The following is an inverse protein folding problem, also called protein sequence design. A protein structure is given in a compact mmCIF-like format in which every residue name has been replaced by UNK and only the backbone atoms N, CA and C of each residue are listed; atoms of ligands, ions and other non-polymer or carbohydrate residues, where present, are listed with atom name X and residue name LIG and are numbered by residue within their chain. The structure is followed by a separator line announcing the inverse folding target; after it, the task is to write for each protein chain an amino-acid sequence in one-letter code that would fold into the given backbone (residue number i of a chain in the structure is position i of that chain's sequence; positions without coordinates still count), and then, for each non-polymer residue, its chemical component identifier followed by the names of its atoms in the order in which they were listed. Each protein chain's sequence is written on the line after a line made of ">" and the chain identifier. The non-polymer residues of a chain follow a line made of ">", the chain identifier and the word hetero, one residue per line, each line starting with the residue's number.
data_IF_007135659513
#
_entry.id   IF_007135659513
#
_cell.length_a   1.000
_cell.length_b   1.000
_cell.length_c   1.000
_cell.angle_alpha   90.00
_cell.angle_beta   90.00
_cell.angle_gamma   90.00
#
_symmetry.space_group_name_H-M   'P 1'
#
loop_
_entity.id
_entity.type
_entity.pdbx_description
1 polymer ?
#
# COMPACT_ATOMS: atom_id res chain seq x y z
N UNK A 1 14.89 2.11 2.11
CA UNK A 1 13.54 1.39 2.18
C UNK A 1 13.63 0.17 3.10
N UNK A 2 12.71 0.10 4.17
CA UNK A 2 12.67 -0.86 4.77
C UNK A 2 11.52 -2.35 3.84
N UNK A 3 12.20 -2.87 4.39
CA UNK A 3 11.62 -4.74 3.57
C UNK A 3 10.22 -4.07 3.49
N UNK A 4 9.51 -3.78 3.98
CA UNK A 4 8.07 -3.55 4.14
C UNK A 4 7.40 -2.84 3.09
N UNK A 5 7.90 -1.82 2.53
CA UNK A 5 7.83 -0.83 2.26
C UNK A 5 8.20 -0.55 0.82
N UNK A 6 9.56 -1.84 0.44
CA UNK A 6 10.09 -2.29 -1.08
C UNK A 6 8.88 -3.62 -1.20
N UNK A 7 8.26 -3.78 -0.64
CA UNK A 7 7.14 -5.10 -0.89
C UNK A 7 5.87 -4.66 -1.54
N UNK A 8 5.75 -3.54 -0.43
CA UNK A 8 4.57 -2.30 -1.34
C UNK A 8 4.54 -2.32 -2.62
N UNK A 9 5.61 -1.54 -2.57
CA UNK A 9 6.19 -0.29 -3.97
C UNK A 9 6.25 -1.63 -5.04
N UNK A 10 6.83 -2.76 -4.94
CA UNK A 10 6.72 -4.33 -5.90
C UNK A 10 4.80 -4.04 -5.95
N UNK A 11 4.61 -4.57 -5.03
CA UNK A 11 2.93 -4.77 -5.63
C UNK A 11 1.74 -3.87 -6.29
N UNK A 12 2.42 -2.49 -6.29
CA UNK A 12 1.80 -0.98 -6.79
C UNK A 12 2.23 -1.64 -8.19
N UNK A 13 3.13 -1.59 -8.04
CA UNK A 13 4.03 -1.46 -9.66
C UNK A 13 3.51 -3.13 -10.51
N UNK A 14 3.36 -3.94 -9.78
CA UNK A 14 2.77 -5.40 -10.16
C UNK A 14 1.46 -5.09 -10.60
N UNK A 15 0.62 -4.81 -10.14
CA UNK A 15 -0.99 -4.14 -9.99
C UNK A 15 -1.55 -3.03 -10.94
N UNK A 16 -0.10 -2.03 -10.79
CA UNK A 16 -0.24 -1.32 -12.21
C UNK A 16 -1.20 -0.04 -10.50
N UNK A 17 -0.86 -0.08 -9.61
CA UNK A 17 -1.50 0.78 -8.59
C UNK A 17 -0.97 1.94 -8.64
N UNK A 18 -1.62 3.30 -8.56
CA UNK A 18 -0.73 4.45 -8.09
C UNK A 18 -0.81 4.93 -6.40
N UNK A 19 -0.03 5.32 -6.17
CA UNK A 19 0.27 5.58 -4.61
C UNK A 19 -1.21 6.54 -4.56
N UNK A 20 -2.18 7.40 -5.11
CA UNK A 20 -2.69 8.07 -5.06
C UNK A 20 -4.52 6.95 -4.67
N UNK A 21 -3.89 5.96 -5.34
CA UNK A 21 -5.16 5.05 -5.63
C UNK A 21 -5.35 4.18 -4.23
N UNK A 22 -4.03 3.96 -3.96
CA UNK A 22 -3.81 3.56 -2.81
C UNK A 22 -4.13 4.18 -1.40
N UNK A 23 -3.70 5.79 -1.72
CA UNK A 23 -4.21 6.58 -0.67
C UNK A 23 -5.86 6.52 0.05
N UNK A 24 -6.30 6.57 -1.35
CA UNK A 24 -7.99 6.35 -1.31
C UNK A 24 -8.72 4.55 -1.28
N UNK A 25 -8.07 3.77 -1.46
CA UNK A 25 -8.59 2.67 -0.92
C UNK A 25 -8.29 2.78 0.24
N UNK A 26 -7.18 3.34 0.65
CA UNK A 26 -6.72 3.04 2.08
C UNK A 26 -7.24 4.15 3.18
N UNK A 27 -8.14 4.99 3.11
CA UNK A 27 -9.35 6.26 3.49
C UNK A 27 -7.71 6.68 4.24
N UNK A 28 -7.02 7.37 3.67
CA UNK A 28 -5.36 8.15 4.63
C UNK A 28 -4.91 8.85 3.33
N UNK A 29 -3.87 9.67 4.07
CA UNK A 29 -3.79 10.98 2.95
C UNK A 29 -2.71 10.59 2.12
N UNK A 30 -2.37 10.69 0.59
CA UNK A 30 -1.15 10.43 0.10
C UNK A 30 0.32 10.65 1.01
N UNK A 31 0.40 11.49 1.92
CA UNK A 31 1.95 11.59 2.24
C UNK A 31 1.97 10.58 3.48
N UNK A 32 1.01 9.73 3.73
CA UNK A 32 1.14 8.98 4.11
C UNK A 32 1.94 7.37 3.49
N UNK A 33 1.52 7.58 2.56
CA UNK A 33 1.55 6.41 1.14
C UNK A 33 2.82 6.09 1.13
N UNK A 34 3.08 7.82 1.00
CA UNK A 34 4.80 8.16 0.27
C UNK A 34 5.50 7.95 1.41
N UNK A 35 5.21 8.23 2.57
CA UNK A 35 6.44 7.41 4.11
C UNK A 35 6.31 6.42 3.92
N UNK A 36 5.20 5.28 3.76
CA UNK A 36 5.37 3.63 4.08
C UNK A 36 6.66 3.75 2.98
N UNK A 37 6.12 4.35 1.79
CA UNK A 37 7.42 3.47 0.60
C UNK A 37 8.59 3.90 1.05
N UNK A 38 8.82 5.06 1.00
CA UNK A 38 10.31 5.61 1.57
C UNK A 38 10.67 4.48 2.63
N UNK A 39 10.27 3.94 3.91
CA UNK A 39 10.07 3.46 5.08
C UNK A 39 10.97 4.87 5.93
N UNK A 40 9.62 5.62 5.90
CA UNK A 40 10.18 6.95 7.03
C UNK A 40 9.04 6.75 8.05
N UNK A 41 8.06 6.06 7.84
CA UNK A 41 7.24 5.46 9.18
C UNK A 41 7.32 3.85 8.95
N UNK A 42 7.18 2.95 10.15
CA UNK A 42 7.33 1.66 10.12
C UNK A 42 6.01 1.35 10.09
N UNK A 43 5.99 0.66 8.91
CA UNK A 43 4.66 -0.76 8.68
C UNK A 43 4.43 -1.36 10.04
N UNK A 44 3.66 -0.91 10.58
CA UNK A 44 3.18 -2.34 12.23
C UNK A 44 2.57 -3.74 11.03
N UNK A 45 2.66 -4.94 12.05
CA UNK A 45 2.13 -6.66 10.89
C UNK A 45 0.65 -5.96 10.87
N UNK A 46 -0.41 -5.16 11.90
CA UNK A 46 -1.70 -4.71 11.57
C UNK A 46 -1.77 -4.15 10.46
N UNK A 47 -0.71 -2.59 10.04
CA UNK A 47 -0.89 -2.04 9.06
C UNK A 47 -0.80 -2.66 7.83
N UNK A 48 0.26 -3.43 7.56
CA UNK A 48 0.57 -4.88 6.27
C UNK A 48 -0.81 -5.41 6.14
N UNK A 49 -1.25 -5.86 7.68
CA UNK A 49 -2.60 -6.96 6.76
C UNK A 49 -3.89 -6.35 6.34
N UNK A 50 -4.04 -4.99 6.75
CA UNK A 50 -5.03 -3.78 6.17
C UNK A 50 -4.68 -3.96 4.87
N UNK A 51 -3.29 -3.20 4.51
CA UNK A 51 -3.55 -3.08 3.18
C UNK A 51 -3.22 -4.21 2.26
N UNK A 52 -3.01 -5.08 2.88
CA UNK A 52 -2.98 -6.58 1.73
C UNK A 52 -4.94 -6.93 1.83
N UNK A 53 -5.49 -6.63 2.82
CA UNK A 53 -6.90 -7.13 2.76
C UNK A 53 -7.31 -5.96 1.61
N UNK A 54 -7.35 -5.04 1.72
CA UNK A 54 -7.44 -3.82 0.89
C UNK A 54 -7.08 -3.51 -0.40
N UNK A 55 -5.97 -3.86 -0.94
CA UNK A 55 -5.39 -4.42 -2.28
C UNK A 55 -6.14 -5.86 -2.89
N UNK A 56 -6.19 -6.72 -2.01
CA UNK A 56 -7.08 -8.02 -2.80
C UNK A 56 -8.45 -7.91 -2.29
N UNK A 57 -9.12 -6.73 -1.95
CA UNK A 57 -10.58 -6.36 -1.92
C UNK A 57 -10.63 -5.73 -3.13
N UNK A 58 -9.83 -5.02 -3.71
CA UNK A 58 -9.74 -4.05 -4.93
C UNK A 58 -9.48 -5.18 -6.22
N UNK A 59 -8.55 -5.37 -6.18
CA UNK A 59 -7.79 -6.66 -7.20
C UNK A 59 -9.21 -7.83 -7.79
N UNK A 60 -10.01 -8.24 -6.54
CA UNK A 60 -10.55 -9.15 -6.57
C UNK A 60 -11.96 -8.89 -7.34
N UNK A 61 -12.47 -7.36 -7.36
CA UNK A 61 -13.77 -7.09 -7.76
C UNK A 61 -13.48 -6.40 -9.71
N UNK A 62 -12.37 -7.02 -10.14
CA UNK A 62 -11.93 -7.03 -11.71
C UNK A 62 -11.92 -8.68 -12.11
N UNK A 63 -12.76 -9.46 -11.58
CA UNK A 63 -12.79 -10.42 -11.97
C UNK A 63 -14.09 -10.93 -12.39
#
# INVERSE_FOLDING_TARGET
>A
MGKAGEALQQVLETDRIRQNQLAVIMETRHSNVGRWLRGQVDLTGNTIVEIVQALRKTLSNHG
#
